data_IF_364148058029
#
_entry.id   IF_364148058029
#
_cell.length_a   1.000
_cell.length_b   1.000
_cell.length_c   1.000
_cell.angle_alpha   90.00
_cell.angle_beta   90.00
_cell.angle_gamma   90.00
#
_symmetry.space_group_name_H-M   'P 1'
#
loop_
_entity.id
_entity.type
_entity.pdbx_description
1 polymer ?
#
# COMPACT_ATOMS: atom_id res chain seq x y z
N UNK A 1 15.20 -13.69 2.62
CA UNK A 1 15.51 -14.72 1.90
C UNK A 1 14.62 -13.78 0.67
N UNK A 2 14.82 -14.26 -0.41
CA UNK A 2 13.65 -13.49 -1.99
C UNK A 2 12.71 -14.66 -1.60
N UNK A 3 11.47 -14.28 -1.74
CA UNK A 3 10.47 -14.82 -2.19
C UNK A 3 10.74 -15.22 -3.34
N UNK A 4 10.51 -16.67 -3.53
CA UNK A 4 10.33 -17.11 -5.22
C UNK A 4 8.77 -17.56 -5.87
N UNK A 5 8.57 -16.63 -6.05
CA UNK A 5 7.39 -15.74 -6.66
C UNK A 5 6.95 -17.23 -7.92
N UNK A 6 6.20 -18.71 -7.24
CA UNK A 6 6.37 -19.51 -8.12
C UNK A 6 5.06 -18.71 -9.23
N UNK A 7 5.52 -18.48 -10.40
CA UNK A 7 4.27 -17.81 -11.54
C UNK A 7 3.50 -19.58 -11.51
N UNK A 8 2.37 -19.68 -10.88
CA UNK A 8 1.37 -20.77 -11.01
C UNK A 8 0.43 -20.35 -12.47
N UNK A 9 0.54 -20.65 -13.61
CA UNK A 9 -0.38 -20.73 -14.71
C UNK A 9 -1.80 -20.95 -14.46
N UNK A 10 -2.07 -20.78 -13.00
CA UNK A 10 -3.45 -21.66 -12.87
C UNK A 10 -4.67 -21.29 -13.85
N UNK A 11 -4.37 -20.03 -14.12
CA UNK A 11 -5.45 -19.44 -15.59
C UNK A 11 -5.00 -19.78 -16.45
N UNK A 12 -5.48 -20.53 -17.82
CA UNK A 12 -4.87 -20.32 -18.69
C UNK A 12 -6.11 -19.70 -19.66
N UNK A 13 -6.41 -19.25 -21.07
CA UNK A 13 -7.49 -19.25 -22.01
C UNK A 13 -8.00 -20.52 -22.18
N UNK A 14 -7.50 -21.52 -22.30
CA UNK A 14 -8.20 -23.05 -22.51
C UNK A 14 -8.92 -22.93 -21.22
N UNK A 15 -8.34 -23.25 -20.26
CA UNK A 15 -9.46 -23.35 -19.14
C UNK A 15 -10.13 -22.71 -18.78
N UNK A 16 -10.11 -21.54 -19.06
CA UNK A 16 -11.21 -20.48 -18.90
C UNK A 16 -12.19 -20.62 -19.95
N UNK A 17 -12.04 -21.74 -20.97
CA UNK A 17 -13.27 -21.94 -21.94
C UNK A 17 -13.65 -22.89 -21.49
N UNK A 18 -13.84 -23.75 -20.43
CA UNK A 18 -14.08 -25.13 -19.95
C UNK A 18 -15.19 -24.51 -18.95
N UNK A 19 -15.09 -23.67 -18.51
CA UNK A 19 -15.42 -23.03 -16.95
C UNK A 19 -16.94 -23.09 -16.97
N UNK A 20 -17.64 -23.28 -16.17
CA UNK A 20 -19.11 -23.20 -16.09
C UNK A 20 -19.83 -22.09 -16.99
N UNK A 21 -20.32 -21.65 -18.07
CA UNK A 21 -20.71 -20.16 -18.58
C UNK A 21 -21.44 -19.37 -17.59
N UNK A 22 -22.45 -20.05 -16.69
CA UNK A 22 -23.15 -19.26 -15.22
C UNK A 22 -22.32 -18.59 -14.08
N UNK A 23 -20.98 -19.56 -13.91
CA UNK A 23 -20.06 -19.22 -12.78
C UNK A 23 -19.70 -17.26 -13.83
N UNK A 24 -19.41 -17.28 -15.12
CA UNK A 24 -18.46 -16.32 -16.06
C UNK A 24 -19.48 -15.41 -16.24
N UNK A 25 -20.88 -15.57 -16.24
CA UNK A 25 -21.72 -15.08 -16.20
C UNK A 25 -21.93 -14.02 -15.03
N UNK A 26 -22.11 -14.71 -14.14
CA UNK A 26 -22.51 -14.16 -12.49
C UNK A 26 -21.36 -13.35 -12.38
N UNK A 27 -20.20 -13.48 -12.17
CA UNK A 27 -18.89 -13.40 -11.74
C UNK A 27 -18.66 -11.64 -13.13
N UNK A 28 -19.30 -11.50 -14.21
CA UNK A 28 -19.27 -10.39 -14.98
C UNK A 28 -20.30 -9.26 -13.89
N UNK A 29 -21.76 -10.04 -13.90
CA UNK A 29 -22.49 -9.34 -12.87
C UNK A 29 -22.34 -8.39 -12.10
N UNK A 30 -21.55 -9.69 -11.23
CA UNK A 30 -21.06 -8.59 -10.00
C UNK A 30 -20.12 -8.16 -10.20
N UNK A 31 -18.92 -7.87 -11.34
CA UNK A 31 -18.22 -6.86 -11.84
C UNK A 31 -18.63 -5.74 -11.82
N UNK A 32 -19.65 -6.03 -12.78
CA UNK A 32 -20.48 -4.60 -13.10
C UNK A 32 -21.27 -3.98 -12.34
N UNK A 33 -21.95 -4.60 -11.44
CA UNK A 33 -22.29 -4.54 -10.37
C UNK A 33 -21.47 -3.54 -9.01
N UNK A 34 -20.34 -3.65 -9.23
CA UNK A 34 -18.80 -3.25 -8.21
C UNK A 34 -18.94 -1.51 -8.94
N UNK A 35 -18.80 -1.63 -10.39
CA UNK A 35 -19.03 -0.37 -11.04
C UNK A 35 -19.61 0.75 -10.80
N UNK A 36 -21.30 0.37 -10.62
CA UNK A 36 -22.34 0.69 -10.62
C UNK A 36 -22.26 1.58 -8.74
N UNK A 37 -21.37 0.52 -8.56
CA UNK A 37 -21.26 1.41 -6.78
C UNK A 37 -20.60 1.78 -6.18
N UNK A 38 -19.52 2.41 -7.65
CA UNK A 38 -18.34 2.91 -7.96
C UNK A 38 -16.68 2.75 -6.97
N UNK A 39 -16.81 1.40 -6.79
CA UNK A 39 -15.46 0.68 -6.56
C UNK A 39 -14.73 1.25 -7.05
N UNK A 40 -12.96 1.23 -6.65
CA UNK A 40 -11.82 1.30 -6.90
C UNK A 40 -11.70 0.37 -8.03
N UNK A 41 -11.31 1.21 -9.08
CA UNK A 41 -10.66 0.00 -10.54
C UNK A 41 -9.63 -1.08 -9.96
N UNK A 42 -8.51 -0.48 -9.47
CA UNK A 42 -7.62 -1.41 -8.87
C UNK A 42 -8.60 -3.05 -7.94
N UNK A 43 -9.55 -2.64 -7.04
CA UNK A 43 -10.32 -3.65 -6.33
C UNK A 43 -11.31 -4.64 -7.32
N UNK A 44 -11.58 -3.82 -8.51
CA UNK A 44 -12.33 -4.55 -10.06
C UNK A 44 -11.80 -5.92 -10.64
N UNK A 45 -10.62 -5.03 -10.47
CA UNK A 45 -9.34 -5.59 -11.77
C UNK A 45 -8.63 -7.17 -10.46
N UNK A 46 -8.53 -6.88 -9.16
CA UNK A 46 -8.43 -7.94 -8.27
C UNK A 46 -9.09 -8.74 -8.11
N UNK A 47 -10.63 -8.66 -8.07
CA UNK A 47 -11.53 -9.32 -7.73
C UNK A 47 -12.12 -10.48 -8.79
N UNK A 48 -12.07 -9.67 -10.27
CA UNK A 48 -11.95 -10.34 -11.67
C UNK A 48 -10.45 -10.98 -11.59
N UNK A 49 -9.72 -10.92 -11.23
CA UNK A 49 -8.52 -11.81 -10.75
C UNK A 49 -8.65 -13.23 -10.00
N UNK A 50 -9.47 -12.95 -8.84
CA UNK A 50 -9.42 -13.87 -7.81
C UNK A 50 -10.75 -14.79 -8.07
N UNK A 51 -11.84 -14.34 -8.50
CA UNK A 51 -12.69 -15.04 -9.38
C UNK A 51 -12.26 -16.25 -10.70
N UNK A 52 -11.57 -15.36 -11.19
CA UNK A 52 -10.74 -16.54 -12.41
C UNK A 52 -10.52 -17.79 -11.74
N UNK A 53 -9.30 -17.76 -10.63
CA UNK A 53 -8.51 -18.57 -10.28
C UNK A 53 -10.02 -18.95 -9.33
N UNK A 54 -10.60 -19.08 -8.91
CA UNK A 54 -11.87 -20.11 -7.99
C UNK A 54 -12.89 -20.94 -9.02
N UNK A 55 -12.97 -19.84 -10.45
CA UNK A 55 -13.87 -20.62 -11.29
C UNK A 55 -13.07 -21.56 -12.30
N UNK A 56 -11.86 -21.77 -11.55
CA UNK A 56 -10.76 -22.81 -12.62
C UNK A 56 -10.44 -23.86 -11.77
N UNK A 57 -10.65 -23.60 -10.09
CA UNK A 57 -10.85 -24.74 -9.12
C UNK A 57 -12.00 -25.47 -9.27
N UNK A 58 -12.82 -24.63 -9.54
CA UNK A 58 -14.35 -25.16 -9.70
C UNK A 58 -14.51 -26.14 -10.60
N UNK A 59 -13.65 -25.96 -11.60
CA UNK A 59 -13.81 -26.79 -12.49
C UNK A 59 -12.85 -28.07 -13.11
N UNK A 60 -11.80 -27.76 -11.87
CA UNK A 60 -10.90 -28.50 -12.05
C UNK A 60 -11.34 -30.10 -11.19
N UNK A 61 -11.66 -29.28 -9.98
CA UNK A 61 -11.86 -30.07 -8.40
C UNK A 61 -13.32 -29.95 -8.08
N UNK A 62 -14.46 -29.55 -8.49
CA UNK A 62 -15.56 -29.51 -7.75
C UNK A 62 -16.69 -29.61 -8.78
N UNK A 63 -16.10 -30.58 -10.45
CA UNK A 63 -17.19 -31.08 -11.14
C UNK A 63 -18.37 -29.79 -11.99
N UNK A 64 -16.93 -28.59 -12.10
CA UNK A 64 -17.49 -27.21 -12.70
C UNK A 64 -18.99 -26.85 -12.34
N UNK A 65 -19.02 -27.08 -10.79
CA UNK A 65 -20.15 -26.61 -10.24
C UNK A 65 -21.01 -24.72 -10.50
N UNK A 66 -22.16 -24.87 -10.73
CA UNK A 66 -22.40 -23.41 -10.41
C UNK A 66 -22.19 -22.94 -8.94
N UNK A 67 -22.19 -21.47 -9.17
CA UNK A 67 -21.32 -21.27 -7.33
C UNK A 67 -22.63 -21.11 -6.46
N UNK A 68 -23.63 -21.03 -6.73
CA UNK A 68 -25.04 -21.37 -5.82
C UNK A 68 -25.37 -22.61 -5.39
N UNK A 69 -24.71 -23.88 -5.73
CA UNK A 69 -24.79 -24.56 -5.29
C UNK A 69 -23.66 -25.63 -4.81
N UNK A 70 -23.43 -24.50 -4.25
CA UNK A 70 -21.59 -25.25 -3.40
C UNK A 70 -22.23 -25.29 -2.08
N UNK A 71 -21.58 -26.32 -1.30
CA UNK A 71 -21.50 -26.63 -0.04
C UNK A 71 -20.61 -25.84 0.30
N UNK A 72 -20.75 -25.81 2.44
CA UNK A 72 -19.50 -24.96 3.00
C UNK A 72 -18.08 -26.08 2.27
N UNK A 73 -18.19 -27.78 2.30
CA UNK A 73 -17.24 -28.69 2.26
C UNK A 73 -16.44 -27.93 0.94
N UNK A 74 -17.40 -27.49 -0.23
CA UNK A 74 -16.09 -27.31 -0.97
C UNK A 74 -15.73 -25.72 -0.73
N UNK A 75 -16.10 -24.94 -0.07
CA UNK A 75 -15.04 -23.86 -0.13
C UNK A 75 -14.13 -23.79 1.25
N UNK A 76 -14.45 -25.20 2.34
CA UNK A 76 -13.18 -25.71 2.71
C UNK A 76 -11.99 -26.45 2.33
N UNK A 77 -12.65 -27.12 1.62
CA UNK A 77 -11.83 -28.37 0.36
C UNK A 77 -10.71 -26.81 -0.73
N UNK A 78 -11.37 -25.91 -1.37
CA UNK A 78 -10.95 -24.55 -1.92
C UNK A 78 -9.75 -24.06 -0.41
N UNK A 79 -9.93 -23.42 0.58
CA UNK A 79 -8.85 -22.88 1.28
C UNK A 79 -7.90 -23.92 1.75
N UNK A 80 -8.38 -25.49 1.79
CA UNK A 80 -7.31 -26.24 2.21
C UNK A 80 -6.36 -26.69 0.40
N UNK A 81 -6.96 -26.78 -0.35
CA UNK A 81 -6.50 -26.46 -1.23
C UNK A 81 -5.33 -25.75 -1.64
N UNK A 82 -5.83 -24.21 -1.29
CA UNK A 82 -4.62 -22.80 -1.55
C UNK A 82 -4.10 -22.60 -0.43
N UNK A 83 -3.92 -23.65 1.09
CA UNK A 83 -2.86 -23.78 1.67
C UNK A 83 -1.94 -24.58 1.79
N UNK A 84 -2.31 -26.00 0.81
CA UNK A 84 -1.75 -27.27 1.37
C UNK A 84 -1.13 -27.03 -0.50
N UNK A 85 -1.50 -27.49 -1.32
CA UNK A 85 -1.05 -27.32 -2.54
C UNK A 85 -0.23 -26.77 -3.16
N UNK A 86 -1.16 -25.27 -3.19
CA UNK A 86 -0.39 -23.70 -3.57
C UNK A 86 0.52 -23.08 -2.43
N UNK A 87 0.84 -23.60 -1.60
CA UNK A 87 1.31 -23.14 -0.42
C UNK A 87 1.00 -21.40 -0.33
N UNK A 88 -0.11 -21.11 -0.48
CA UNK A 88 -0.40 -19.46 -0.34
C UNK A 88 -0.36 -19.13 1.18
N UNK A 89 0.08 -17.91 1.49
CA UNK A 89 -0.06 -17.21 2.76
C UNK A 89 -1.59 -17.00 2.95
N UNK A 90 -1.66 -17.66 4.54
CA UNK A 90 -2.87 -17.54 5.44
C UNK A 90 -3.64 -15.99 4.74
N UNK A 91 -2.68 -14.59 4.87
CA UNK A 91 -3.56 -13.25 4.17
C UNK A 91 -3.73 -13.40 2.82
N UNK A 92 -2.91 -14.21 1.95
CA UNK A 92 -3.70 -14.30 0.57
C UNK A 92 -4.87 -15.27 0.70
N UNK A 93 -5.19 -15.92 1.14
CA UNK A 93 -6.46 -16.88 1.16
C UNK A 93 -7.63 -16.32 2.02
N UNK A 94 -7.11 -15.38 3.09
CA UNK A 94 -8.02 -14.43 3.82
C UNK A 94 -8.62 -13.41 2.51
N UNK A 95 -7.95 -13.16 1.67
CA UNK A 95 -8.21 -12.11 0.78
C UNK A 95 -9.18 -12.46 -0.34
N UNK A 96 -8.54 -14.08 -0.53
CA UNK A 96 -9.46 -14.52 -2.20
C UNK A 96 -11.06 -14.30 -0.87
N UNK A 97 -10.84 -15.25 -0.51
CA UNK A 97 -12.19 -15.58 1.13
C UNK A 97 -13.12 -14.06 0.44
N UNK A 98 -12.61 -12.71 1.30
CA UNK A 98 -13.24 -11.81 1.26
C UNK A 98 -14.08 -11.36 -0.36
N UNK A 99 -13.21 -11.72 -1.38
CA UNK A 99 -13.69 -11.67 -2.57
C UNK A 99 -15.09 -12.40 -3.08
N UNK A 100 -15.28 -13.89 -2.60
CA UNK A 100 -15.72 -14.67 -2.37
C UNK A 100 -16.87 -14.26 -1.57
N UNK A 101 -16.59 -13.77 -0.18
CA UNK A 101 -17.45 -12.72 0.34
C UNK A 101 -18.75 -12.11 0.00
N UNK A 102 -17.93 -11.37 -1.15
CA UNK A 102 -18.91 -9.88 -1.71
C UNK A 102 -19.49 -10.76 -2.46
N UNK A 103 -18.93 -11.54 -3.59
CA UNK A 103 -20.15 -12.12 -4.25
C UNK A 103 -21.01 -12.68 -3.73
N UNK A 104 -21.01 -13.80 -2.79
CA UNK A 104 -22.22 -14.43 -1.84
C UNK A 104 -23.10 -13.25 -1.57
N UNK A 105 -22.01 -12.06 -0.73
CA UNK A 105 -23.58 -10.78 -0.56
C UNK A 105 -24.17 -10.15 -1.41
N UNK A 106 -23.95 -9.91 -3.09
CA UNK A 106 -24.05 -9.54 -3.86
C UNK A 106 -25.47 -10.39 -4.59
N UNK A 107 -25.00 -11.93 -4.05
CA UNK A 107 -26.14 -13.02 -4.56
C UNK A 107 -27.54 -12.81 -3.61
N UNK A 108 -27.33 -12.56 -2.60
CA UNK A 108 -28.03 -12.69 -1.71
C UNK A 108 -28.65 -11.11 -1.27
N UNK A 109 -28.60 -10.57 -2.01
CA UNK A 109 -29.16 -8.95 -1.78
C UNK A 109 -29.55 -8.05 -3.16
N UNK A 110 -28.91 -8.64 -4.30
CA UNK A 110 -29.25 -8.12 -5.16
C UNK A 110 -29.83 -9.30 -6.67
N UNK A 111 -29.64 -10.96 -5.86
CA UNK A 111 -30.33 -11.67 -6.71
C UNK A 111 -31.49 -12.50 -5.92
N UNK A 112 -31.96 -12.20 -4.90
CA UNK A 112 -32.54 -12.77 -3.83
C UNK A 112 -33.97 -13.27 -4.42
N UNK A 113 -34.58 -12.62 -5.71
CA UNK A 113 -35.71 -12.76 -6.45
C UNK A 113 -35.54 -14.00 -7.27
N UNK A 114 -34.16 -14.11 -7.82
CA UNK A 114 -33.51 -15.08 -9.04
C UNK A 114 -33.25 -16.27 -8.02
N UNK A 115 -32.64 -16.41 -6.38
CA UNK A 115 -31.97 -17.34 -6.18
C UNK A 115 -32.75 -17.33 -4.22
N UNK A 116 -33.93 -17.34 -4.27
CA UNK A 116 -34.71 -17.18 -3.07
C UNK A 116 -34.21 -18.37 -2.23
N UNK A 117 -33.52 -19.62 -2.37
CA UNK A 117 -33.38 -20.14 -1.23
C UNK A 117 -31.81 -20.66 -0.90
N UNK A 118 -30.75 -19.46 -1.54
CA UNK A 118 -29.17 -19.13 -1.61
C UNK A 118 -28.76 -18.87 -0.08
N UNK A 119 -28.21 -19.34 0.13
CA UNK A 119 -27.23 -19.34 1.64
C UNK A 119 -25.88 -18.76 1.67
N UNK A 120 -25.48 -17.88 1.64
CA UNK A 120 -23.86 -17.24 1.52
C UNK A 120 -23.18 -18.07 3.07
N UNK A 121 -22.77 -19.00 2.34
CA UNK A 121 -22.06 -20.09 2.54
C UNK A 121 -20.44 -19.64 3.14
N UNK A 122 -20.03 -18.94 2.88
CA UNK A 122 -18.59 -18.18 2.40
C UNK A 122 -18.20 -18.09 3.81
N UNK A 123 -18.89 -16.93 4.34
CA UNK A 123 -18.82 -16.16 5.55
C UNK A 123 -18.73 -17.48 6.68
N UNK A 124 -19.07 -18.06 6.83
CA UNK A 124 -19.66 -19.19 7.52
C UNK A 124 -18.00 -20.38 7.67
N UNK A 125 -17.50 -20.26 7.09
CA UNK A 125 -16.08 -21.10 7.08
C UNK A 125 -15.39 -20.16 7.83
N UNK A 126 -14.27 -20.36 8.78
CA UNK A 126 -13.27 -19.80 9.50
C UNK A 126 -12.32 -19.62 8.74
N UNK A 127 -11.36 -18.34 8.86
CA UNK A 127 -10.58 -18.37 8.09
C UNK A 127 -9.03 -18.85 8.45
N UNK A 128 -8.19 -18.94 7.93
CA UNK A 128 -6.67 -19.03 8.21
C UNK A 128 -6.27 -18.53 9.38
N UNK A 129 -5.48 -18.83 10.28
CA UNK A 129 -4.60 -17.85 11.19
C UNK A 129 -3.87 -17.29 10.53
N UNK A 130 -3.64 -16.18 11.03
CA UNK A 130 -2.86 -14.86 10.20
C UNK A 130 -1.44 -14.91 10.95
N UNK A 131 -0.78 -15.61 10.23
CA UNK A 131 1.02 -15.83 10.84
C UNK A 131 1.38 -14.21 10.09
N UNK A 132 2.55 -13.74 10.86
CA UNK A 132 3.61 -12.72 10.03
C UNK A 132 4.90 -13.57 9.76
N UNK A 133 4.08 -13.23 8.04
CA UNK A 133 5.11 -14.50 7.08
C UNK A 133 6.62 -13.42 7.14
N UNK A 134 6.38 -12.33 7.36
CA UNK A 134 7.65 -11.82 7.38
C UNK A 134 7.99 -11.08 8.35
N UNK A 135 9.10 -10.66 8.69
CA UNK A 135 10.02 -9.26 9.54
C UNK A 135 9.72 -8.54 9.07
N UNK A 136 9.33 -7.23 9.73
CA UNK A 136 9.11 -6.16 9.05
C UNK A 136 10.74 -5.33 8.83
N UNK A 137 10.90 -5.34 7.81
CA UNK A 137 12.55 -4.22 7.66
C UNK A 137 12.09 -3.16 8.38
N UNK A 138 12.79 -2.80 9.46
CA UNK A 138 13.13 -1.56 9.78
C UNK A 138 14.38 -0.71 9.72
N UNK A 139 14.15 0.51 9.07
CA UNK A 139 15.25 1.27 8.95
C UNK A 139 15.45 2.21 9.94
N UNK A 140 16.85 2.25 10.20
CA UNK A 140 17.54 3.25 10.98
C UNK A 140 17.69 4.56 10.04
N UNK A 141 17.96 5.22 11.06
CA UNK A 141 17.90 6.80 10.08
C UNK A 141 19.33 6.60 9.58
N UNK A 142 20.89 6.01 9.99
CA UNK A 142 21.77 6.00 9.14
C UNK A 142 21.81 5.33 8.03
N UNK A 143 21.05 4.37 7.66
CA UNK A 143 21.06 3.19 6.72
C UNK A 143 20.16 4.20 5.95
N UNK A 144 19.10 4.81 5.81
CA UNK A 144 18.89 5.87 5.18
C UNK A 144 19.04 6.98 4.46
N UNK A 145 19.90 7.36 5.51
CA UNK A 145 21.04 8.88 4.65
C UNK A 145 22.30 7.72 4.06
N UNK A 146 22.88 7.06 4.18
CA UNK A 146 23.59 6.48 3.55
C UNK A 146 23.25 6.07 2.48
N UNK A 147 22.20 5.37 2.27
CA UNK A 147 21.29 5.75 0.80
C UNK A 147 21.32 7.16 -0.77
N UNK A 148 21.00 8.01 0.40
CA UNK A 148 20.84 9.22 0.04
C UNK A 148 21.76 9.84 -0.25
N UNK A 149 23.02 9.65 0.74
CA UNK A 149 24.45 10.09 -0.18
C UNK A 149 24.64 9.20 -1.12
N UNK A 150 24.84 8.23 -0.95
CA UNK A 150 24.85 7.14 -2.84
C UNK A 150 24.33 7.69 -3.55
N UNK A 151 23.00 7.85 -3.50
CA UNK A 151 22.24 8.55 -4.68
C UNK A 151 22.63 10.03 -5.50
N UNK A 152 22.74 10.92 -4.04
CA UNK A 152 23.21 11.92 -4.51
C UNK A 152 24.74 12.09 -5.35
N UNK A 153 25.45 10.82 -4.81
CA UNK A 153 26.71 10.67 -5.52
C UNK A 153 26.77 10.31 -7.10
N UNK A 154 25.90 9.07 -7.20
CA UNK A 154 25.70 8.95 -8.27
C UNK A 154 24.51 9.86 -9.41
N UNK A 155 24.27 11.25 -8.85
CA UNK A 155 23.59 12.06 -9.72
C UNK A 155 21.96 11.41 -9.75
N UNK A 156 21.60 10.40 -8.98
CA UNK A 156 19.90 10.14 -9.14
C UNK A 156 19.39 10.95 -7.92
N UNK A 157 19.20 12.16 -8.39
CA UNK A 157 18.63 12.93 -8.16
C UNK A 157 17.22 13.19 -7.50
N UNK A 158 16.60 12.67 -8.81
CA UNK A 158 14.73 12.47 -8.59
C UNK A 158 14.80 10.96 -7.75
N UNK A 159 15.40 10.03 -7.50
CA UNK A 159 15.35 9.06 -6.60
C UNK A 159 15.40 9.68 -4.94
N UNK A 160 16.72 10.32 -5.41
CA UNK A 160 17.20 11.17 -3.75
C UNK A 160 15.84 12.00 -3.06
N UNK A 161 15.06 12.59 -3.59
CA UNK A 161 13.93 13.69 -3.90
C UNK A 161 12.87 12.82 -3.57
N UNK A 162 12.60 11.45 -4.21
CA UNK A 162 11.27 10.87 -3.97
C UNK A 162 11.80 9.97 -2.40
N UNK A 163 12.81 9.39 -2.30
CA UNK A 163 12.97 8.89 -1.15
C UNK A 163 13.02 9.85 -0.04
N UNK A 164 13.56 10.85 0.17
CA UNK A 164 13.74 12.06 0.96
C UNK A 164 11.80 12.72 1.44
N UNK A 165 11.14 12.99 0.19
CA UNK A 165 10.17 13.16 0.46
C UNK A 165 9.04 12.17 1.15
N UNK A 166 9.29 10.52 0.83
CA UNK A 166 8.57 9.50 1.76
C UNK A 166 8.95 10.10 3.03
N UNK A 167 10.47 9.94 3.37
CA UNK A 167 10.99 9.62 4.85
C UNK A 167 10.56 11.17 5.49
N UNK A 168 9.85 12.05 4.51
CA UNK A 168 9.68 13.46 5.57
C UNK A 168 8.01 13.77 5.46
N UNK A 169 7.01 12.64 4.98
CA UNK A 169 6.01 12.67 4.74
C UNK A 169 4.68 11.53 5.15
N UNK A 170 5.80 10.64 5.07
CA UNK A 170 5.22 9.24 6.04
C UNK A 170 3.82 8.68 4.48
N UNK A 171 4.20 9.39 3.60
CA UNK A 171 2.94 9.30 2.29
C UNK A 171 3.49 7.76 1.78
N UNK A 172 2.16 6.82 1.06
CA UNK A 172 2.60 5.91 0.89
C UNK A 172 3.10 6.04 -0.69
N UNK A 173 2.88 4.85 -1.40
CA UNK A 173 4.07 5.11 -2.85
C UNK A 173 3.15 5.70 -3.72
N UNK A 174 1.77 5.14 -3.38
CA UNK A 174 0.92 5.50 -4.96
C UNK A 174 0.88 6.85 -5.16
N UNK A 175 0.65 7.72 -3.69
CA UNK A 175 0.82 9.43 -2.90
C UNK A 175 1.56 10.03 -3.30
N UNK A 176 2.79 9.65 -3.96
CA UNK A 176 4.20 9.95 -3.95
C UNK A 176 4.16 11.00 -5.16
N UNK A 177 4.16 10.31 -6.65
CA UNK A 177 4.11 11.03 -7.86
C UNK A 177 2.74 12.27 -7.68
N UNK A 178 1.82 11.83 -6.80
CA UNK A 178 0.78 13.40 -7.00
C UNK A 178 1.23 14.39 -6.62
N UNK A 179 2.55 14.92 -6.21
CA UNK A 179 2.91 15.83 -5.42
C UNK A 179 3.41 17.18 -6.89
N UNK A 180 3.27 18.03 -6.57
CA UNK A 180 3.43 18.97 -7.82
C UNK A 180 4.87 20.15 -7.00
N UNK A 181 5.85 20.68 -7.78
CA UNK A 181 6.23 21.56 -7.72
C UNK A 181 6.18 22.95 -6.68
N UNK A 182 4.94 23.00 -7.18
CA UNK A 182 4.71 24.18 -6.75
C UNK A 182 4.26 24.27 -4.90
N UNK A 183 3.88 22.92 -4.96
CA UNK A 183 3.49 22.67 -3.08
C UNK A 183 4.89 23.05 -2.22
N UNK A 184 5.69 22.97 -2.93
CA UNK A 184 6.63 22.99 -2.09
C UNK A 184 7.36 24.28 -1.94
N UNK A 185 6.44 25.75 -2.77
CA UNK A 185 6.96 26.76 -2.15
C UNK A 185 7.32 27.29 -0.78
N UNK A 186 8.05 28.21 -0.76
CA UNK A 186 8.33 28.39 0.76
C UNK A 186 6.89 29.35 1.54
N UNK A 187 6.28 29.99 0.37
CA UNK A 187 4.96 30.39 1.10
C UNK A 187 4.39 29.67 1.30
N UNK A 188 4.32 27.99 1.19
CA UNK A 188 3.36 27.13 1.98
C UNK A 188 3.53 26.34 2.89
N UNK A 189 4.56 26.95 3.42
CA UNK A 189 5.22 26.67 4.81
C UNK A 189 4.65 27.18 5.84
N UNK A 190 4.22 26.49 6.77
CA UNK A 190 3.51 26.38 7.77
C UNK A 190 3.89 26.02 9.16
N UNK A 191 3.91 26.45 10.84
CA UNK A 191 4.59 26.15 11.76
C UNK A 191 5.63 26.70 11.84
N UNK A 192 6.68 27.05 10.87
CA UNK A 192 7.85 27.74 10.76
C UNK A 192 8.55 26.54 10.03
N UNK A 193 7.90 25.08 9.82
CA UNK A 193 8.94 23.49 9.52
C UNK A 193 7.76 22.98 8.48
N UNK A 194 6.71 22.92 8.21
CA UNK A 194 6.16 22.17 7.42
C UNK A 194 5.66 22.82 6.02
N UNK A 195 5.89 22.21 4.71
CA UNK A 195 5.45 22.45 4.03
C UNK A 195 3.92 21.61 3.87
N UNK A 196 2.68 22.49 3.85
CA UNK A 196 1.11 22.24 3.70
C UNK A 196 0.95 22.21 2.56
N UNK A 197 0.08 21.11 1.74
CA UNK A 197 -0.27 21.10 -0.09
C UNK A 197 -1.14 22.31 0.00
N UNK A 198 -1.17 22.96 -1.15
CA UNK A 198 -2.07 24.29 -1.02
C UNK A 198 -3.48 23.41 -1.15
N UNK A 199 -3.95 22.67 -2.25
CA UNK A 199 -4.61 21.83 -2.60
C UNK A 199 -4.68 20.25 -1.93
N UNK A 200 -5.83 19.59 -2.33
CA UNK A 200 -5.89 18.35 -0.96
C UNK A 200 -5.54 17.35 -2.59
N UNK A 201 -4.63 16.16 -1.66
CA UNK A 201 -4.04 15.11 -2.80
C UNK A 201 -4.95 13.82 -2.66
N UNK A 202 -4.83 13.29 -3.60
CA UNK A 202 -6.33 11.73 -3.50
C UNK A 202 -5.62 10.69 -2.98
N UNK A 203 -5.90 10.24 -1.92
CA UNK A 203 -5.51 9.38 -1.02
C UNK A 203 -5.85 7.88 -1.67
N UNK A 204 -5.87 6.71 -0.79
CA UNK A 204 -6.36 5.30 -1.03
C UNK A 204 -7.86 5.54 -0.20
N UNK A 205 -8.83 5.38 -0.76
CA UNK A 205 -10.22 5.36 -0.20
C UNK A 205 -11.30 4.87 -1.07
N UNK A 206 -12.17 4.63 -0.78
CA UNK A 206 -13.57 4.00 -1.46
C UNK A 206 -14.01 5.10 -3.01
N UNK A 207 -14.12 4.10 -3.81
CA UNK A 207 -14.86 5.26 -5.04
C UNK A 207 -13.57 5.33 -5.91
N UNK A 208 -13.88 6.14 -7.03
CA UNK A 208 -12.89 6.78 -7.85
C UNK A 208 -12.40 8.00 -7.27
N UNK A 209 -13.03 8.86 -6.64
CA UNK A 209 -12.06 9.95 -5.86
C UNK A 209 -11.48 9.64 -4.93
N UNK A 210 -11.63 8.89 -4.63
CA UNK A 210 -10.48 8.19 -2.98
C UNK A 210 -10.83 9.13 -1.76
N UNK A 211 -9.95 9.32 -0.62
CA UNK A 211 -10.15 10.20 0.48
C UNK A 211 -9.17 11.42 -0.08
N UNK A 212 -9.54 12.57 0.22
CA UNK A 212 -8.69 13.31 -0.84
C UNK A 212 -8.52 14.19 0.84
N UNK A 213 -6.95 14.54 0.83
CA UNK A 213 -6.33 14.80 2.22
C UNK A 213 -5.16 16.44 1.76
N UNK A 214 -4.89 16.88 2.96
CA UNK A 214 -4.43 17.68 2.53
C UNK A 214 -2.79 17.04 3.77
N UNK A 215 -1.69 17.39 3.10
CA UNK A 215 -0.68 16.63 3.29
C UNK A 215 0.39 17.50 3.58
N UNK A 216 1.27 17.55 4.80
CA UNK A 216 2.42 17.89 5.44
C UNK A 216 3.47 17.55 5.08
N UNK A 217 4.78 18.02 4.46
CA UNK A 217 6.15 17.14 5.08
C UNK A 217 7.04 18.04 5.58
N UNK A 218 8.30 17.64 6.27
CA UNK A 218 8.96 18.47 7.21
C UNK A 218 9.74 19.18 6.03
N UNK A 219 9.96 20.59 6.37
CA UNK A 219 10.73 21.24 5.40
C UNK A 219 12.47 21.29 5.78
N UNK A 220 12.66 20.89 6.34
CA UNK A 220 13.96 21.21 6.89
C UNK A 220 15.01 19.75 6.10
N UNK A 221 14.65 18.91 6.40
CA UNK A 221 15.35 17.71 6.08
C UNK A 221 15.09 17.53 4.63
N UNK A 222 13.87 18.37 4.11
CA UNK A 222 13.73 17.62 3.03
C UNK A 222 14.21 18.30 1.54
N UNK A 223 14.04 19.95 2.11
CA UNK A 223 14.48 21.09 0.91
C UNK A 223 16.03 21.05 0.10
N UNK A 224 17.05 20.00 1.27
CA UNK A 224 18.09 19.65 0.23
C UNK A 224 18.07 19.05 -0.86
N UNK A 225 17.09 17.83 -1.10
CA UNK A 225 16.99 17.16 -1.76
C UNK A 225 16.26 17.68 -3.05
N UNK A 226 15.49 18.30 -2.34
CA UNK A 226 14.14 19.09 -3.36
C UNK A 226 15.18 20.16 -4.28
N UNK A 227 15.93 20.82 -3.69
CA UNK A 227 16.81 21.84 -4.64
C UNK A 227 17.94 21.32 -5.66
N UNK A 228 18.26 20.25 -5.26
CA UNK A 228 19.28 19.29 -5.87
C UNK A 228 18.70 18.55 -7.38
N UNK A 229 17.42 18.33 -6.85
CA UNK A 229 16.08 18.02 -8.10
C UNK A 229 15.28 19.13 -9.04
N UNK A 230 15.38 20.39 -7.83
CA UNK A 230 14.91 21.42 -8.80
C UNK A 230 16.22 21.96 -10.09
N UNK A 231 17.02 22.39 -9.35
CA UNK A 231 18.37 22.55 -9.97
C UNK A 231 18.80 21.76 -11.61
N UNK A 232 18.61 20.33 -11.47
CA UNK A 232 18.90 19.30 -12.54
C UNK A 232 18.16 19.26 -13.47
N UNK A 233 16.82 19.74 -12.75
CA UNK A 233 15.43 20.27 -14.01
C UNK A 233 15.55 21.32 -14.60
N UNK A 234 15.97 22.07 -13.95
CA UNK A 234 16.40 24.00 -14.99
C UNK A 234 17.33 23.46 -15.68
N UNK A 235 18.60 22.63 -15.21
CA UNK A 235 19.82 22.67 -16.27
C UNK A 235 19.07 21.49 -17.20
N UNK A 236 18.76 20.56 -17.49
CA UNK A 236 18.28 19.85 -18.60
C UNK A 236 16.71 19.83 -18.98
N UNK A 237 16.36 21.20 -18.34
CA UNK A 237 14.69 21.46 -19.57
C UNK A 237 13.50 20.82 -19.38
N UNK A 238 13.66 20.48 -18.05
CA UNK A 238 12.35 19.46 -17.62
C UNK A 238 11.47 20.51 -17.02
N UNK A 239 10.49 20.19 -18.38
CA UNK A 239 9.23 21.61 -17.72
C UNK A 239 8.12 20.62 -17.27
N UNK A 240 7.47 20.43 -16.09
CA UNK A 240 6.18 19.63 -15.96
C UNK A 240 6.02 20.26 -14.39
N UNK A 241 4.61 20.35 -14.46
CA UNK A 241 4.17 20.71 -12.93
C UNK A 241 4.34 19.53 -11.76
N UNK A 242 4.75 18.34 -11.84
CA UNK A 242 4.48 17.23 -11.28
C UNK A 242 6.44 17.45 -10.36
N UNK A 243 6.40 17.12 -9.26
CA UNK A 243 7.70 16.82 -8.56
C UNK A 243 8.68 16.17 -9.42
N UNK A 244 7.63 14.99 -9.41
CA UNK A 244 8.47 13.45 -9.99
C UNK A 244 7.69 13.13 -11.28
N UNK A 245 7.95 13.93 -12.28
CA UNK A 245 7.62 13.50 -13.76
C UNK A 245 7.89 11.95 -14.46
N UNK A 246 6.64 11.51 -15.13
CA UNK A 246 7.12 10.29 -15.81
C UNK A 246 7.66 10.15 -16.73
N UNK A 247 8.66 9.47 -16.93
CA UNK A 247 9.73 9.54 -18.24
C UNK A 247 9.55 8.61 -19.04
N UNK A 248 9.40 8.70 -20.51
CA UNK A 248 9.17 7.81 -21.38
C UNK A 248 10.27 7.97 -22.39
N UNK A 249 11.03 6.77 -22.63
CA UNK A 249 11.81 6.47 -24.07
C UNK A 249 13.10 8.04 -23.80
N UNK A 250 13.24 7.86 -22.41
CA UNK A 250 14.66 8.75 -21.90
C UNK A 250 14.02 10.05 -21.94
N UNK A 251 13.37 10.34 -22.36
CA UNK A 251 12.22 12.11 -21.90
C UNK A 251 11.04 11.85 -20.84
N UNK A 252 11.59 13.14 -20.32
CA UNK A 252 10.11 13.70 -18.81
C UNK A 252 8.95 14.33 -19.77
N UNK A 253 8.05 13.70 -19.59
CA UNK A 253 6.58 14.53 -19.80
C UNK A 253 5.78 14.85 -18.85
N UNK A 254 4.79 15.83 -18.94
CA UNK A 254 4.11 16.48 -18.44
C UNK A 254 2.52 15.49 -17.61
N UNK A 255 3.10 14.21 -17.43
CA UNK A 255 2.40 13.48 -16.27
C UNK A 255 3.07 13.15 -14.47
N UNK A 256 2.32 12.34 -14.18
CA UNK A 256 2.91 11.97 -12.83
C UNK A 256 3.73 10.53 -13.24
N UNK A 257 4.40 10.48 -12.51
CA UNK A 257 5.74 9.31 -12.49
C UNK A 257 4.10 8.26 -12.11
N UNK A 258 4.35 6.91 -12.83
CA UNK A 258 3.30 5.61 -12.45
C UNK A 258 4.09 5.23 -11.28
N UNK A 259 3.31 4.42 -10.29
CA UNK A 259 4.00 3.85 -9.00
C UNK A 259 4.70 3.07 -9.38
N UNK A 260 4.81 2.19 -10.32
CA UNK A 260 5.38 0.74 -10.73
C UNK A 260 6.85 1.09 -10.61
N UNK A 261 7.22 2.44 -11.33
CA UNK A 261 8.36 3.28 -11.35
C UNK A 261 9.35 2.82 -10.08
N UNK A 262 8.54 3.64 -9.19
CA UNK A 262 8.67 3.10 -7.04
C UNK A 262 9.33 2.09 -7.06
N UNK A 263 8.58 1.14 -7.74
CA UNK A 263 8.72 -0.59 -7.15
C UNK A 263 9.82 -0.93 -8.18
N UNK A 264 10.13 -0.36 -9.21
CA UNK A 264 11.90 -1.00 -9.86
C UNK A 264 13.06 -0.09 -8.83
N UNK A 265 12.46 1.18 -8.50
CA UNK A 265 13.77 1.76 -7.69
C UNK A 265 13.73 1.03 -6.41
N UNK A 266 12.71 0.45 -5.63
CA UNK A 266 13.02 -0.19 -4.33
C UNK A 266 13.87 -1.99 -4.76
N UNK A 267 13.78 -2.20 -5.90
CA UNK A 267 14.97 -3.40 -5.76
C UNK A 267 16.18 -2.75 -6.06
N UNK A 268 16.37 -1.15 -6.37
CA UNK A 268 18.01 -1.03 -6.57
C UNK A 268 18.17 -0.51 -5.22
N UNK A 269 17.48 -0.01 -4.06
CA UNK A 269 17.64 0.70 -2.94
C UNK A 269 17.98 -0.68 -1.88
N UNK A 270 17.11 -2.02 -2.41
CA UNK A 270 17.27 -3.41 -1.61
C UNK A 270 19.08 -3.70 -2.09
N UNK A 271 18.84 -3.83 -3.21
CA UNK A 271 20.55 -4.24 -3.38
C UNK A 271 21.50 -3.42 -3.12
N UNK A 272 21.70 -2.49 -3.10
CA UNK A 272 22.49 -1.30 -2.13
C UNK A 272 22.56 -1.43 -0.82
N UNK A 273 21.28 -1.41 -0.16
CA UNK A 273 21.49 -1.62 1.27
C UNK A 273 21.45 -2.70 2.11
N UNK A 274 21.68 -4.15 0.49
CA UNK A 274 21.75 -5.71 1.39
C UNK A 274 20.60 -6.59 1.90
N UNK A 275 19.37 -5.50 2.31
CA UNK A 275 18.42 -6.05 2.28
C UNK A 275 17.11 -5.35 1.95
N UNK A 276 15.53 -6.09 2.07
CA UNK A 276 14.88 -6.09 1.52
C UNK A 276 14.16 -4.29 1.44
N UNK A 277 14.17 -3.64 0.69
CA UNK A 277 13.40 -2.42 0.52
C UNK A 277 12.25 -2.53 0.29
N UNK A 278 11.33 -1.75 0.80
CA UNK A 278 10.12 -1.49 0.73
C UNK A 278 9.30 0.08 0.54
N UNK A 279 8.81 0.40 0.00
CA UNK A 279 8.10 2.10 0.41
C UNK A 279 7.31 1.98 1.35
N UNK A 280 6.48 0.95 1.99
CA UNK A 280 5.75 1.09 2.73
C UNK A 280 6.64 0.90 4.21
N UNK A 281 7.97 0.40 4.31
CA UNK A 281 8.35 0.77 5.13
C UNK A 281 9.11 2.35 6.08
N UNK A 282 9.24 3.36 4.89
CA UNK A 282 9.47 4.52 5.00
C UNK A 282 8.21 4.76 5.58
N UNK A 283 6.95 4.71 5.46
CA UNK A 283 5.89 5.21 5.89
C UNK A 283 5.97 4.41 7.39
N UNK A 284 6.72 3.56 7.87
CA UNK A 284 6.81 3.03 9.39
C UNK A 284 8.01 3.63 9.73
N UNK A 285 9.16 4.42 9.01
CA UNK A 285 10.63 5.12 9.85
C UNK A 285 9.85 6.44 9.77
N UNK A 286 9.09 7.17 9.22
CA UNK A 286 8.48 8.37 9.61
C UNK A 286 7.55 8.05 10.94
N UNK A 287 6.60 7.28 11.10
CA UNK A 287 5.84 7.16 12.46
C UNK A 287 7.01 7.21 13.30
N UNK A 288 7.47 6.19 13.11
CA UNK A 288 8.08 5.79 14.44
C UNK A 288 9.38 7.33 14.96
N UNK A 289 9.88 7.64 13.95
CA UNK A 289 10.86 8.64 14.03
C UNK A 289 9.93 10.13 14.93
N UNK A 290 8.88 9.90 14.22
CA UNK A 290 7.70 11.40 14.68
C UNK A 290 7.85 10.81 16.49
N UNK A 291 7.01 9.74 16.48
CA UNK A 291 6.97 8.77 18.12
C UNK A 291 8.58 8.70 18.69
N UNK A 292 9.65 8.82 18.38
CA UNK A 292 10.93 8.83 18.69
C UNK A 292 10.92 10.89 19.36
N UNK A 293 10.51 11.45 18.55
CA UNK A 293 10.91 12.61 18.74
C UNK A 293 9.33 13.27 19.93
N UNK A 294 8.87 12.61 20.30
CA UNK A 294 7.58 12.82 21.41
C UNK A 294 6.45 13.54 20.74
N UNK A 295 5.91 13.47 19.51
CA UNK A 295 4.68 13.65 19.24
C UNK A 295 3.54 12.60 19.50
N UNK A 296 2.78 13.51 20.13
CA UNK A 296 1.66 12.72 20.71
C UNK A 296 0.99 11.57 19.38
N UNK A 297 0.24 10.67 19.74
CA UNK A 297 -0.46 9.46 18.57
C UNK A 297 -0.91 10.41 17.81
N UNK A 298 -2.33 11.36 18.30
CA UNK A 298 -3.39 11.83 17.86
C UNK A 298 -2.52 13.13 16.62
N UNK A 299 -1.75 13.42 17.09
CA UNK A 299 -1.09 14.71 16.47
C UNK A 299 -0.33 13.88 15.03
N UNK A 300 0.28 12.55 15.33
CA UNK A 300 0.76 11.75 14.27
C UNK A 300 -0.11 11.39 13.30
N UNK A 301 -1.19 10.82 13.68
CA UNK A 301 -2.58 10.34 13.28
C UNK A 301 -2.96 11.94 12.13
N UNK A 302 -3.18 13.00 12.62
CA UNK A 302 -3.58 13.80 12.55
C UNK A 302 -2.43 14.58 10.77
N UNK A 303 -1.27 14.19 11.06
CA UNK A 303 0.04 14.33 10.10
C UNK A 303 0.11 13.63 9.27
N UNK A 304 -0.31 12.31 8.89
CA UNK A 304 -0.48 11.43 8.58
C UNK A 304 -1.44 10.92 7.71
N UNK A 305 -2.94 11.76 7.90
CA UNK A 305 -3.76 11.73 7.51
C UNK A 305 -5.11 10.43 7.67
N UNK A 306 -4.70 9.63 8.98
CA UNK A 306 -5.37 8.08 9.54
C UNK A 306 -6.46 8.14 9.61
N UNK A 307 -7.90 7.53 9.89
CA UNK A 307 -8.70 7.66 10.24
C UNK A 307 -8.89 6.92 11.42
N UNK A 308 -8.04 6.21 11.96
CA UNK A 308 -8.28 5.50 13.58
C UNK A 308 -6.81 5.92 13.88
N UNK A 309 -6.68 6.04 15.33
CA UNK A 309 -5.40 5.47 16.21
C UNK A 309 -4.68 4.38 16.00
N UNK A 310 -5.56 3.30 15.86
CA UNK A 310 -4.78 2.16 15.78
C UNK A 310 -4.04 2.05 14.74
N UNK A 311 -3.80 2.75 13.77
CA UNK A 311 -2.69 2.72 12.37
C UNK A 311 -1.49 3.15 13.42
N UNK A 312 -1.77 3.93 14.13
CA UNK A 312 -0.73 5.08 14.74
C UNK A 312 0.73 3.29 15.48
N UNK A 313 -0.09 2.55 16.10
CA UNK A 313 0.10 1.27 17.00
C UNK A 313 0.76 0.21 15.86
N UNK A 314 0.04 0.14 14.73
CA UNK A 314 0.61 -1.22 13.73
C UNK A 314 1.66 -0.03 13.08
N UNK A 315 2.31 1.31 12.93
CA UNK A 315 3.15 1.51 12.10
C UNK A 315 4.44 1.79 13.00
N UNK A 316 3.80 2.18 14.63
CA UNK A 316 4.92 2.30 15.41
C UNK A 316 5.84 1.57 15.85
N UNK A 317 7.09 1.17 15.02
CA UNK A 317 8.24 0.25 15.58
C UNK A 317 8.74 0.30 16.11
N UNK A 318 8.60 0.77 17.61
CA UNK A 318 9.04 0.91 18.66
C UNK A 318 9.04 0.25 20.32
N UNK A 319 10.29 -0.66 20.45
CA UNK A 319 9.61 -1.85 21.31
C UNK A 319 9.31 -1.18 22.91
N UNK A 320 9.41 -1.91 23.72
CA UNK A 320 9.01 -1.81 25.63
C UNK A 320 9.99 -1.17 25.91
N UNK A 321 11.14 -1.38 25.73
CA UNK A 321 12.27 -1.22 26.15
C UNK A 321 12.77 0.06 25.67
N UNK A 322 12.58 0.78 24.78
CA UNK A 322 13.28 1.86 23.93
C UNK A 322 12.36 2.57 25.03
N UNK A 323 10.94 2.47 24.38
CA UNK A 323 9.94 3.18 25.53
C UNK A 323 10.31 3.16 27.07
N UNK A 324 10.66 2.27 28.02
CA UNK A 324 10.61 2.75 29.14
C UNK A 324 11.88 3.18 29.20
N UNK A 325 12.99 2.95 28.73
CA UNK A 325 14.00 3.97 28.81
C UNK A 325 14.28 5.77 28.32
N UNK A 326 12.83 5.98 27.96
CA UNK A 326 12.64 7.24 27.52
C UNK A 326 11.97 7.87 28.84
N UNK A 327 11.40 7.27 29.82
CA UNK A 327 10.14 7.57 30.53
C UNK A 327 10.80 7.46 31.94
N UNK A 328 11.36 6.54 32.54
CA UNK A 328 12.01 5.99 33.42
C UNK A 328 13.68 5.86 33.54
N UNK A 329 14.03 6.35 34.94
CA UNK A 329 15.22 6.43 35.51
C UNK A 329 15.39 5.70 36.96
N UNK A 330 16.56 5.66 37.31
CA UNK A 330 16.69 5.36 39.06
C UNK A 330 16.01 5.85 39.78
N UNK A 331 15.98 7.13 39.40
CA UNK A 331 14.58 8.36 40.27
C UNK A 331 13.63 8.48 40.54
N UNK A 332 12.92 7.10 39.31
CA UNK A 332 11.50 7.08 39.03
C UNK A 332 11.10 7.65 37.88
N UNK A 333 10.42 8.33 37.23
CA UNK A 333 9.91 8.43 36.01
C UNK A 333 10.48 9.86 35.54
N UNK A 334 11.30 10.46 34.21
CA UNK A 334 11.51 11.27 33.81
C UNK A 334 11.03 12.41 33.34
N UNK A 335 11.24 13.89 33.40
CA UNK A 335 10.76 14.64 32.36
C UNK A 335 11.09 14.59 31.02
N UNK A 336 10.15 14.69 30.56
CA UNK A 336 10.88 14.25 29.16
C UNK A 336 10.67 15.60 28.43
N UNK A 337 11.65 15.70 27.92
CA UNK A 337 11.78 17.53 26.94
C UNK A 337 11.38 16.61 25.74
N UNK A 338 10.31 17.58 24.64
CA UNK A 338 10.23 17.15 23.43
C UNK A 338 11.66 17.71 22.73
N UNK A 339 11.84 16.53 22.06
CA UNK A 339 12.89 17.34 20.72
C UNK A 339 12.57 17.73 19.68
N UNK A 340 13.11 18.68 18.63
CA UNK A 340 12.95 19.20 17.59
C UNK A 340 12.59 18.08 16.96
N UNK A 341 11.85 18.09 16.02
CA UNK A 341 12.12 17.32 14.56
C UNK A 341 12.64 17.58 13.52
N UNK A 342 13.38 18.99 13.34
CA UNK A 342 14.49 19.95 12.96
C UNK A 342 15.69 19.30 13.27
N UNK A 343 15.79 18.62 14.35
CA UNK A 343 16.99 17.84 14.56
C UNK A 343 17.16 16.33 13.93
N UNK A 344 16.20 15.81 13.38
CA UNK A 344 15.81 13.90 13.08
C UNK A 344 16.19 14.42 11.70
#
# INVERSE_FOLDING_TARGET
MKRVVKHNTLVTPEKMAQVNPDNIELGNDFLDYLVSVDRAKSTIEQYQNDLKIFWVYLMEHCGNKFFIDLSKRDISKYQSYCLTELQWSPARMRRLKATLSSLSNYVENMLDDEFENFKPIVRKIENPQNEKVLEKTVFEKEHLQKLLDYLVEKEQYDKACALSLAMNNGRRKSELPRFKVSYFDDSNIVYGSLYKTPEKIKTKGRGSRGKQLTCYTLAKPFKPYLDLWLNYRKEHGIDSEWLLPKKVNGEYIDEPMDPKTLSSWADTFSNYLGTDFYWHSIRHYFTSECSRSGLPDDVIQMLIGWSSLDMVSIYKDIDADEKFEKYFCEDGIKKVEQASLSDI
#
